data_IF_403396772195
#
_entry.id   IF_403396772195
#
_cell.length_a   1.000
_cell.length_b   1.000
_cell.length_c   1.000
_cell.angle_alpha   90.00
_cell.angle_beta   90.00
_cell.angle_gamma   90.00
#
_symmetry.space_group_name_H-M   'P 1'
#
loop_
_entity.id
_entity.type
_entity.pdbx_description
1 polymer ?
#
# COMPACT_ATOMS: atom_id res chain seq x y z
N UNK A 1 63.17 -19.19 67.51
CA UNK A 1 63.02 -17.67 67.35
C UNK A 1 62.98 -17.37 66.00
N UNK A 2 62.24 -17.36 65.30
CA UNK A 2 60.88 -17.32 64.90
C UNK A 2 60.37 -17.54 63.20
N UNK A 3 59.40 -18.51 63.39
CA UNK A 3 59.12 -18.63 62.01
C UNK A 3 58.10 -17.26 61.59
N UNK A 4 58.54 -17.46 59.96
CA UNK A 4 58.10 -16.33 59.31
C UNK A 4 56.74 -17.27 57.91
N UNK A 5 55.71 -17.75 58.61
CA UNK A 5 55.17 -18.07 57.25
C UNK A 5 54.16 -17.44 56.18
N UNK A 6 54.94 -17.05 55.66
CA UNK A 6 54.41 -16.34 54.11
C UNK A 6 53.16 -16.88 53.88
N UNK A 7 51.91 -16.08 54.14
CA UNK A 7 50.47 -16.71 53.47
C UNK A 7 50.60 -15.97 52.16
N UNK A 8 50.37 -16.89 50.89
CA UNK A 8 49.75 -16.05 50.12
C UNK A 8 48.26 -16.45 50.27
N UNK A 9 47.68 -15.38 50.22
CA UNK A 9 46.50 -15.76 50.29
C UNK A 9 46.39 -15.47 48.21
N UNK A 10 46.09 -16.19 48.15
CA UNK A 10 44.96 -16.64 46.35
C UNK A 10 43.92 -15.64 46.46
N UNK A 11 43.79 -14.35 46.05
CA UNK A 11 42.71 -13.77 45.48
C UNK A 11 42.17 -14.26 44.32
N UNK A 12 41.14 -15.07 44.71
CA UNK A 12 40.13 -15.42 42.69
C UNK A 12 39.26 -14.34 42.80
N UNK A 13 39.74 -13.54 41.75
CA UNK A 13 38.58 -12.59 41.66
C UNK A 13 37.46 -12.80 40.46
N UNK A 14 36.80 -13.60 41.11
CA UNK A 14 35.31 -13.92 40.56
C UNK A 14 34.80 -12.87 39.78
N UNK A 15 35.12 -12.72 38.25
CA UNK A 15 34.90 -11.91 37.31
C UNK A 15 32.45 -12.55 37.49
N UNK A 16 32.70 -11.38 37.93
CA UNK A 16 30.72 -11.65 37.90
C UNK A 16 30.31 -11.91 36.24
N UNK A 17 30.34 -12.89 35.77
CA UNK A 17 29.62 -13.37 34.35
C UNK A 17 28.26 -12.62 34.22
N UNK A 18 28.45 -11.55 33.19
CA UNK A 18 27.14 -10.93 32.67
C UNK A 18 27.97 -10.90 31.16
N UNK A 19 26.95 -11.09 30.35
CA UNK A 19 25.54 -10.80 30.35
C UNK A 19 24.45 -11.66 29.24
N UNK A 20 23.90 -13.09 29.67
CA UNK A 20 23.05 -13.74 28.97
C UNK A 20 22.22 -12.47 28.40
N UNK A 21 21.81 -11.80 29.35
CA UNK A 21 20.33 -10.85 29.64
C UNK A 21 20.64 -9.49 28.79
N UNK A 22 22.27 -9.17 28.46
CA UNK A 22 21.76 -7.72 27.59
C UNK A 22 22.19 -8.36 26.03
N UNK A 23 22.83 -9.48 26.02
CA UNK A 23 22.82 -10.49 24.45
C UNK A 23 20.79 -10.18 23.78
N UNK A 24 20.40 -10.78 24.46
CA UNK A 24 19.03 -10.87 24.70
C UNK A 24 18.32 -9.67 24.45
N UNK A 25 18.78 -8.86 25.37
CA UNK A 25 18.10 -7.20 24.98
C UNK A 25 18.63 -6.42 23.78
N UNK A 26 19.91 -6.62 23.48
CA UNK A 26 20.38 -6.42 22.09
C UNK A 26 19.69 -7.17 21.14
N UNK A 27 20.19 -8.09 21.25
CA UNK A 27 18.97 -8.92 19.94
C UNK A 27 17.57 -8.43 20.07
N UNK A 28 16.66 -8.59 21.13
CA UNK A 28 15.52 -8.23 20.87
C UNK A 28 15.54 -6.75 20.44
N UNK A 29 16.39 -6.05 20.76
CA UNK A 29 16.48 -4.93 20.56
C UNK A 29 16.56 -3.93 18.73
N UNK A 30 17.59 -4.85 18.08
CA UNK A 30 17.48 -4.92 16.67
C UNK A 30 16.56 -5.87 16.08
N UNK A 31 15.89 -6.65 16.50
CA UNK A 31 14.84 -7.01 15.89
C UNK A 31 13.66 -5.89 15.63
N UNK A 32 13.66 -5.46 16.70
CA UNK A 32 12.64 -4.14 17.01
C UNK A 32 12.58 -3.09 15.95
N UNK A 33 13.92 -2.84 15.61
CA UNK A 33 14.77 -1.46 14.67
C UNK A 33 13.92 -2.69 13.00
N UNK A 34 14.06 -3.50 12.68
CA UNK A 34 13.76 -3.87 11.65
C UNK A 34 12.34 -4.26 11.02
N UNK A 35 11.30 -3.74 11.89
CA UNK A 35 9.96 -4.25 11.27
C UNK A 35 9.11 -2.73 11.44
N UNK A 36 8.58 -2.52 10.18
CA UNK A 36 7.79 -1.42 10.35
C UNK A 36 6.51 -1.30 9.66
N UNK A 37 5.42 -0.46 9.55
CA UNK A 37 4.88 -0.80 8.83
C UNK A 37 4.58 -0.57 7.17
N UNK A 38 5.03 -1.65 6.35
CA UNK A 38 4.91 -1.61 5.17
C UNK A 38 3.89 -1.62 4.87
N UNK A 39 2.15 -1.57 4.63
CA UNK A 39 1.06 -0.82 4.22
C UNK A 39 0.72 -0.60 5.40
N UNK A 40 0.28 0.74 4.76
CA UNK A 40 -0.60 1.93 5.72
C UNK A 40 -1.89 1.59 5.20
N UNK A 41 -2.73 2.87 6.32
CA UNK A 41 -3.94 2.87 5.71
C UNK A 41 -4.44 3.63 4.57
N UNK A 42 -3.19 5.40 4.97
CA UNK A 42 -2.75 5.60 3.85
C UNK A 42 -3.34 4.67 2.38
N UNK A 43 -2.45 4.13 2.37
CA UNK A 43 -2.13 2.92 0.94
C UNK A 43 -2.96 2.40 0.77
N UNK A 44 -3.89 1.77 1.84
CA UNK A 44 -5.71 0.97 1.63
C UNK A 44 -6.30 2.30 1.09
N UNK A 45 -6.34 2.97 1.33
CA UNK A 45 -7.67 3.87 1.13
C UNK A 45 -7.62 5.61 0.25
N UNK A 46 -5.97 6.05 -0.17
CA UNK A 46 -5.66 6.74 -1.31
C UNK A 46 -5.08 6.57 -2.36
N UNK A 47 -4.63 5.19 -2.54
CA UNK A 47 -4.29 4.59 -3.71
C UNK A 47 -5.42 4.15 -4.67
N UNK A 48 -4.66 4.17 -6.14
CA UNK A 48 -5.96 3.39 -7.18
C UNK A 48 -5.90 2.43 -7.26
N UNK A 49 -6.34 2.02 -8.18
CA UNK A 49 -6.59 0.01 -8.74
C UNK A 49 -7.33 0.36 -9.69
N UNK A 50 -7.25 -1.01 -10.74
CA UNK A 50 -7.64 -1.00 -12.13
C UNK A 50 -9.14 -1.54 -11.72
N UNK A 51 -10.02 -0.70 -12.94
CA UNK A 51 -11.10 -1.38 -12.74
C UNK A 51 -11.55 -1.77 -14.46
N UNK A 52 -11.59 -3.26 -14.20
CA UNK A 52 -10.95 -4.21 -15.48
C UNK A 52 -12.14 -4.09 -16.84
N UNK A 53 -11.40 -3.68 -18.11
CA UNK A 53 -12.65 -3.56 -18.86
C UNK A 53 -13.65 -4.21 -19.20
N UNK A 54 -14.68 -3.88 -19.30
CA UNK A 54 -16.42 -4.51 -19.47
C UNK A 54 -17.28 -4.95 -17.98
N UNK A 55 -16.26 -4.41 -16.85
CA UNK A 55 -16.83 -4.40 -15.78
C UNK A 55 -17.94 -3.47 -15.97
N UNK A 56 -19.11 -3.54 -14.84
CA UNK A 56 -19.73 -2.45 -14.78
C UNK A 56 -19.36 -1.76 -13.34
N UNK A 57 -19.39 -0.37 -14.07
CA UNK A 57 -19.27 0.84 -13.08
C UNK A 57 -20.10 1.01 -11.40
N UNK A 58 -19.88 1.01 -10.72
CA UNK A 58 -20.27 0.95 -9.73
C UNK A 58 -21.75 2.47 -9.76
N UNK A 59 -22.73 1.63 -9.21
CA UNK A 59 -24.10 2.34 -9.43
C UNK A 59 -24.49 3.92 -8.42
N UNK A 60 -23.63 3.31 -7.22
CA UNK A 60 -23.72 4.30 -6.18
C UNK A 60 -23.18 5.65 -6.55
N UNK A 61 -23.83 7.05 -6.81
CA UNK A 61 -22.84 8.31 -6.81
C UNK A 61 -23.06 9.75 -5.85
N UNK A 62 -21.61 10.53 -6.02
CA UNK A 62 -21.99 11.87 -5.65
C UNK A 62 -23.14 12.39 -6.48
N UNK A 63 -23.81 13.17 -6.45
CA UNK A 63 -24.44 13.67 -7.23
C UNK A 63 -24.60 15.32 -6.73
N UNK A 64 -23.77 15.75 -5.58
CA UNK A 64 -23.78 17.23 -5.70
C UNK A 64 -23.32 17.09 -3.99
N UNK A 65 -22.81 18.48 -3.47
CA UNK A 65 -22.62 18.58 -1.95
C UNK A 65 -23.16 19.92 -1.60
N UNK A 66 -23.86 20.13 -0.52
CA UNK A 66 -24.30 21.84 0.21
C UNK A 66 -23.70 22.82 -0.25
N UNK A 67 -22.52 22.85 -0.53
CA UNK A 67 -21.71 23.98 -0.99
C UNK A 67 -21.21 24.05 -2.31
N UNK A 68 -21.91 23.24 -3.12
CA UNK A 68 -21.87 22.96 -5.20
C UNK A 68 -21.38 24.30 -6.11
N UNK A 69 -22.38 25.06 -5.05
CA UNK A 69 -22.61 26.48 -6.17
C UNK A 69 -21.69 27.10 -6.00
N UNK A 70 -20.49 26.71 -4.88
CA UNK A 70 -19.10 27.61 -4.26
C UNK A 70 -18.25 27.10 -4.71
N UNK A 71 -17.89 25.21 -4.82
CA UNK A 71 -16.97 24.43 -4.83
C UNK A 71 -17.12 23.52 -5.82
N UNK A 72 -16.51 22.81 -6.89
CA UNK A 72 -16.47 21.26 -7.21
C UNK A 72 -16.01 20.53 -6.81
N UNK A 73 -14.98 20.66 -5.63
CA UNK A 73 -14.42 19.86 -4.94
C UNK A 73 -14.98 19.44 -3.88
N UNK A 74 -14.94 18.86 -2.76
CA UNK A 74 -15.10 18.34 -1.25
C UNK A 74 -13.76 17.71 -0.62
N UNK A 75 -13.70 18.18 0.87
CA UNK A 75 -12.89 17.87 1.45
C UNK A 75 -13.32 17.44 2.84
N UNK A 76 -12.58 17.60 3.96
CA UNK A 76 -13.03 17.03 5.11
C UNK A 76 -13.60 17.54 5.68
N UNK A 77 -14.76 17.08 6.36
CA UNK A 77 -16.22 18.30 6.95
C UNK A 77 -17.36 18.45 6.09
N UNK A 78 -17.24 18.40 4.47
CA UNK A 78 -17.98 18.66 4.02
C UNK A 78 -19.03 17.47 3.64
N UNK A 79 -20.36 18.05 3.31
CA UNK A 79 -20.93 17.27 2.99
C UNK A 79 -21.55 17.19 1.59
N UNK A 80 -21.81 15.48 1.31
CA UNK A 80 -21.92 15.01 -0.18
C UNK A 80 -23.45 14.41 -0.27
N UNK A 81 -24.55 14.48 -1.53
CA UNK A 81 -25.09 14.20 -1.50
C UNK A 81 -24.88 12.84 -2.60
N UNK A 82 -25.75 11.84 -2.23
CA UNK A 82 -25.96 10.53 -2.74
C UNK A 82 -26.63 9.69 -3.62
N UNK A 83 -26.92 9.13 -4.52
CA UNK A 83 -28.21 9.10 -5.51
C UNK A 83 -28.62 7.85 -5.42
N UNK A 84 -28.74 7.60 -3.94
CA UNK A 84 -29.17 6.07 -3.41
C UNK A 84 -29.56 6.76 -1.83
N UNK A 85 -30.77 5.62 -1.37
CA UNK A 85 -31.04 6.42 -0.25
C UNK A 85 -31.79 4.64 0.50
N UNK A 86 -32.65 4.99 1.86
CA UNK A 86 -33.21 4.05 2.25
C UNK A 86 -34.13 2.81 1.51
N UNK A 87 -34.92 3.08 0.66
CA UNK A 87 -35.50 2.18 -0.38
C UNK A 87 -34.38 1.44 -1.01
N UNK A 88 -33.13 1.79 -1.16
CA UNK A 88 -31.97 1.33 -1.59
C UNK A 88 -30.97 0.22 -0.82
N UNK A 89 -31.18 0.00 0.52
CA UNK A 89 -31.07 -0.65 1.49
C UNK A 89 -29.70 0.16 2.14
N UNK A 90 -29.55 1.58 2.10
CA UNK A 90 -28.20 2.53 2.88
C UNK A 90 -28.76 2.50 4.32
N UNK A 91 -27.95 2.46 5.14
CA UNK A 91 -28.03 2.78 6.62
C UNK A 91 -27.56 4.00 7.23
N UNK A 92 -27.87 4.85 8.00
CA UNK A 92 -27.31 5.89 8.88
C UNK A 92 -25.88 4.95 9.44
N UNK A 93 -24.37 5.50 9.37
CA UNK A 93 -23.23 5.47 9.99
C UNK A 93 -22.54 4.60 9.31
N UNK A 94 -23.50 4.42 7.80
CA UNK A 94 -22.32 3.14 6.90
C UNK A 94 -21.39 3.71 6.32
N UNK A 95 -20.28 3.57 5.94
CA UNK A 95 -18.91 4.20 5.62
C UNK A 95 -19.06 3.54 3.85
N UNK A 96 -18.84 4.84 3.30
CA UNK A 96 -18.18 4.62 1.60
C UNK A 96 -16.89 4.90 1.46
N UNK A 97 -16.62 4.31 0.28
CA UNK A 97 -14.88 5.00 -0.21
C UNK A 97 -15.40 5.72 -1.43
N UNK A 98 -15.33 6.74 -1.78
CA UNK A 98 -14.99 7.79 -2.64
C UNK A 98 -14.12 7.12 -3.85
N UNK A 99 -14.61 7.19 -5.02
CA UNK A 99 -13.88 6.32 -5.92
C UNK A 99 -13.94 7.34 -7.18
N UNK A 100 -12.99 8.17 -7.75
CA UNK A 100 -12.73 8.54 -9.11
C UNK A 100 -12.37 7.99 -10.47
N UNK A 101 -12.41 8.05 -11.72
CA UNK A 101 -12.27 7.53 -12.71
C UNK A 101 -11.04 8.51 -13.48
N UNK A 102 -9.93 7.59 -13.80
CA UNK A 102 -8.44 8.75 -14.18
C UNK A 102 -8.01 8.62 -15.01
N UNK A 103 -7.46 7.47 -15.45
CA UNK A 103 -6.55 7.55 -17.01
C UNK A 103 -6.98 5.55 -17.38
N UNK A 104 -7.43 5.84 -18.51
CA UNK A 104 -7.16 4.53 -19.40
C UNK A 104 -6.31 3.88 -19.79
N UNK A 105 -6.13 2.48 -19.53
CA UNK A 105 -4.25 1.51 -19.84
C UNK A 105 -4.80 0.75 -20.69
N UNK A 106 -5.02 0.84 -21.78
CA UNK A 106 -5.40 0.41 -22.97
C UNK A 106 -6.10 -1.15 -22.96
N UNK A 107 -6.06 -2.06 -23.23
CA UNK A 107 -6.97 -3.06 -22.36
C UNK A 107 -7.76 -3.82 -21.97
N UNK A 108 -6.20 -3.32 -20.49
CA UNK A 108 -6.49 -3.45 -18.85
C UNK A 108 -7.64 -3.43 -18.38
N UNK A 109 -7.93 -1.97 -18.54
CA UNK A 109 -9.28 -1.88 -18.39
C UNK A 109 -8.87 0.24 -17.85
N UNK A 110 -9.73 0.84 -16.92
CA UNK A 110 -9.37 1.97 -16.75
C UNK A 110 -9.06 2.48 -14.90
N UNK A 111 -8.22 3.01 -14.28
CA UNK A 111 -7.63 3.56 -13.26
C UNK A 111 -8.56 3.98 -12.94
N UNK A 112 -9.07 3.74 -11.30
CA UNK A 112 -9.91 4.54 -10.40
C UNK A 112 -9.11 4.63 -9.24
N UNK A 113 -8.72 6.05 -8.96
CA UNK A 113 -8.60 6.60 -7.78
C UNK A 113 -9.33 6.53 -6.49
N UNK A 114 -8.57 6.40 -5.40
CA UNK A 114 -9.35 6.39 -4.30
C UNK A 114 -9.20 7.93 -3.47
N UNK A 115 -10.28 8.93 -3.38
CA UNK A 115 -10.22 9.86 -3.42
C UNK A 115 -10.74 10.17 -1.58
N UNK A 116 -11.21 9.46 -0.74
CA UNK A 116 -10.81 9.47 0.31
C UNK A 116 -12.59 8.84 1.30
N UNK A 117 -12.91 8.84 2.17
CA UNK A 117 -13.93 8.09 2.56
C UNK A 117 -15.28 8.94 3.62
N UNK A 118 -16.58 9.12 3.29
CA UNK A 118 -17.30 9.69 3.51
C UNK A 118 -18.41 8.87 4.05
N UNK A 119 -19.36 9.46 5.61
CA UNK A 119 -20.37 8.53 6.42
C UNK A 119 -21.80 8.94 5.89
N UNK A 120 -22.34 7.93 6.02
CA UNK A 120 -23.91 8.74 6.08
C UNK A 120 -24.73 9.25 6.86
N UNK A 121 -24.89 10.37 7.10
CA UNK A 121 -25.25 11.13 8.06
C UNK A 121 -27.06 11.19 8.54
N UNK A 122 -27.35 10.97 7.08
CA UNK A 122 -29.22 11.61 6.93
C UNK A 122 -29.47 10.54 5.61
N UNK A 123 -30.70 10.06 5.63
CA UNK A 123 -31.36 9.16 5.05
C UNK A 123 -32.62 9.68 4.60
N UNK A 124 -33.18 9.70 3.22
CA UNK A 124 -34.11 9.63 2.67
C UNK A 124 -34.67 8.70 1.76
N UNK A 125 -35.73 8.12 1.59
CA UNK A 125 -36.35 6.92 0.52
C UNK A 125 -35.28 6.73 -0.23
N UNK A 126 -34.59 8.16 -1.56
CA UNK A 126 -33.98 7.90 -2.68
C UNK A 126 -33.01 8.70 -2.95
N UNK A 127 -32.37 8.93 -1.53
CA UNK A 127 -31.25 9.58 -1.32
C UNK A 127 -30.84 9.78 -0.13
N UNK A 128 -29.52 9.79 -0.23
CA UNK A 128 -28.85 9.93 1.28
C UNK A 128 -27.75 11.32 1.04
N UNK A 129 -27.09 11.82 1.89
CA UNK A 129 -26.50 12.72 2.78
C UNK A 129 -25.52 12.12 3.89
N UNK A 130 -24.12 12.53 2.85
CA UNK A 130 -22.36 11.76 3.66
C UNK A 130 -21.38 13.21 3.86
N UNK A 131 -21.31 12.44 5.32
CA UNK A 131 -20.35 13.87 5.92
C UNK A 131 -18.99 13.26 5.20
N UNK A 132 -18.12 13.92 4.79
CA UNK A 132 -16.53 13.46 3.89
C UNK A 132 -15.84 13.06 5.39
N UNK A 133 -15.20 12.07 5.84
CA UNK A 133 -14.53 11.95 7.14
C UNK A 133 -12.90 12.37 6.73
N UNK A 134 -12.27 11.46 5.72
CA UNK A 134 -11.39 11.85 5.17
C UNK A 134 -10.98 11.69 3.82
N UNK A 135 -10.81 12.55 3.37
CA UNK A 135 -9.78 13.46 2.12
C UNK A 135 -8.67 13.01 1.59
N UNK A 136 -8.14 12.29 0.66
CA UNK A 136 -6.51 11.94 0.35
C UNK A 136 -6.39 12.54 -1.27
N UNK A 137 -7.70 12.83 -1.89
CA UNK A 137 -7.79 13.52 -3.47
C UNK A 137 -9.19 14.18 -3.62
N UNK A 138 -9.10 14.15 -4.78
CA UNK A 138 -10.03 15.35 -5.30
C UNK A 138 -11.43 14.48 -5.67
N UNK A 139 -12.39 14.53 -4.03
CA UNK A 139 -13.76 14.14 -3.97
C UNK A 139 -14.35 15.16 -4.51
N UNK A 140 -15.59 14.42 -5.53
CA UNK A 140 -16.12 15.69 -6.72
C UNK A 140 -17.43 15.43 -6.69
N UNK A 141 -18.34 15.88 -7.14
CA UNK A 141 -19.54 14.90 -8.17
C UNK A 141 -19.24 14.06 -9.42
N UNK A 142 -19.98 12.89 -9.37
CA UNK A 142 -19.62 12.31 -10.25
C UNK A 142 -19.13 10.89 -9.97
N UNK A 143 -17.98 11.10 -8.63
CA UNK A 143 -17.18 9.98 -8.04
C UNK A 143 -18.13 8.90 -7.54
N UNK A 144 -18.05 7.63 -7.66
CA UNK A 144 -18.32 6.62 -7.33
C UNK A 144 -18.47 6.58 -5.63
N UNK A 145 -19.06 5.69 -5.02
CA UNK A 145 -19.11 5.43 -3.65
C UNK A 145 -19.01 3.70 -3.75
N UNK A 146 -17.72 3.34 -3.03
CA UNK A 146 -18.10 2.07 -2.82
C UNK A 146 -18.20 1.25 -1.04
N UNK A 147 -18.82 0.24 -0.70
CA UNK A 147 -18.84 0.49 0.75
C UNK A 147 -17.84 -0.05 1.56
N UNK A 148 -17.29 0.79 2.54
CA UNK A 148 -15.82 0.64 2.46
C UNK A 148 -16.18 -0.10 3.84
N UNK A 149 -14.65 -1.39 4.13
CA UNK A 149 -14.59 -2.00 5.32
C UNK A 149 -13.34 -1.85 5.78
N UNK A 150 -12.46 -1.86 6.92
CA UNK A 150 -11.45 -1.17 7.35
C UNK A 150 -10.38 -2.46 7.51
N UNK A 151 -9.75 -2.10 6.22
CA UNK A 151 -8.43 -3.17 5.91
C UNK A 151 -7.50 -3.01 7.28
N UNK A 152 -6.73 -3.90 7.78
CA UNK A 152 -5.84 -3.55 8.48
C UNK A 152 -4.37 -3.83 7.76
N UNK A 153 -3.31 -2.54 8.02
CA UNK A 153 -2.05 -2.37 7.63
C UNK A 153 -1.51 -3.86 7.33
N UNK A 154 -0.70 -3.52 6.87
CA UNK A 154 0.94 -5.08 7.45
C UNK A 154 2.10 -4.64 7.77
N UNK A 155 2.56 -4.67 9.05
CA UNK A 155 3.58 -5.02 9.67
C UNK A 155 4.44 -5.61 9.19
N UNK A 156 5.63 -5.53 8.94
CA UNK A 156 6.89 -6.58 8.54
C UNK A 156 8.15 -5.95 8.31
N UNK A 157 9.02 -6.66 7.38
CA UNK A 157 10.10 -6.29 7.26
C UNK A 157 10.58 -6.26 5.72
N UNK A 158 10.82 -4.87 4.78
CA UNK A 158 11.29 -5.20 3.17
C UNK A 158 12.27 -6.10 3.32
N UNK A 159 12.26 -6.99 1.94
CA UNK A 159 13.55 -8.02 1.65
C UNK A 159 14.33 -7.63 0.96
N UNK A 160 14.21 -6.27 1.02
CA UNK A 160 15.25 -5.33 -0.01
C UNK A 160 15.56 -5.80 -1.46
N UNK A 161 16.14 -5.72 -2.42
CA UNK A 161 16.08 -6.15 -3.51
C UNK A 161 17.53 -6.06 -4.21
N UNK A 162 17.60 -7.33 -4.78
CA UNK A 162 18.80 -8.32 -5.42
C UNK A 162 17.97 -8.80 -6.60
N UNK A 163 19.69 -9.11 -7.40
CA UNK A 163 19.44 -9.47 -8.55
C UNK A 163 18.47 -11.26 -8.88
N UNK A 164 17.77 -11.19 -9.15
CA UNK A 164 16.74 -12.62 -9.27
C UNK A 164 17.36 -13.50 -10.85
N UNK A 165 17.09 -14.79 -10.56
CA UNK A 165 17.10 -15.41 -12.02
C UNK A 165 15.67 -14.96 -12.76
N UNK A 166 16.28 -14.70 -13.84
CA UNK A 166 15.33 -14.03 -15.27
C UNK A 166 14.44 -14.92 -15.47
N UNK A 167 14.71 -16.40 -15.33
CA UNK A 167 13.66 -17.87 -16.04
C UNK A 167 12.85 -17.89 -14.97
N UNK A 168 12.26 -17.34 -13.73
CA UNK A 168 11.44 -17.33 -12.73
C UNK A 168 9.94 -17.56 -13.40
N UNK A 169 8.84 -17.87 -13.12
CA UNK A 169 8.18 -18.00 -13.79
C UNK A 169 6.89 -16.66 -13.77
N UNK A 170 7.41 -16.35 -12.21
CA UNK A 170 6.14 -15.32 -11.77
C UNK A 170 6.43 -13.81 -11.75
N UNK A 171 6.66 -13.35 -13.23
CA UNK A 171 6.97 -12.13 -13.48
C UNK A 171 6.08 -11.22 -14.22
N UNK A 172 6.42 -9.91 -14.23
CA UNK A 172 5.34 -8.83 -15.27
C UNK A 172 6.28 -8.04 -15.10
N UNK A 173 5.27 -6.67 -15.82
CA UNK A 173 5.16 -5.58 -15.61
C UNK A 173 5.10 -4.14 -15.41
N UNK A 174 5.34 -3.06 -14.28
CA UNK A 174 4.86 -1.69 -14.39
C UNK A 174 3.78 -1.36 -15.55
N UNK A 175 2.96 -1.21 -15.37
CA UNK A 175 1.57 -0.54 -16.21
C UNK A 175 0.94 0.73 -16.38
N UNK A 176 1.70 1.15 -15.00
CA UNK A 176 1.16 2.72 -14.45
C UNK A 176 1.70 3.04 -13.71
N UNK A 177 1.74 4.59 -13.58
CA UNK A 177 2.56 4.98 -12.68
C UNK A 177 1.64 6.21 -12.19
N UNK A 178 1.13 6.95 -10.93
CA UNK A 178 -0.05 8.11 -10.71
C UNK A 178 1.60 9.30 -10.23
N UNK A 179 1.83 9.46 -11.66
CA UNK A 179 2.33 11.66 -11.65
C UNK A 179 2.38 11.73 -13.23
N UNK A 180 2.61 13.01 -13.47
CA UNK A 180 3.07 13.19 -15.01
C UNK A 180 4.41 12.91 -15.42
N UNK A 181 4.79 12.43 -14.45
CA UNK A 181 6.76 12.69 -15.06
C UNK A 181 6.56 10.97 -15.19
N UNK A 182 5.62 9.62 -14.72
CA UNK A 182 5.43 8.43 -15.03
C UNK A 182 6.60 7.66 -14.08
N UNK A 183 7.15 8.38 -13.36
CA UNK A 183 8.12 7.39 -12.24
C UNK A 183 7.78 6.96 -10.96
N UNK A 184 8.04 6.33 -10.21
CA UNK A 184 8.33 5.78 -9.35
C UNK A 184 9.17 6.23 -8.52
N UNK A 185 9.40 6.09 -7.29
CA UNK A 185 10.31 6.07 -6.27
C UNK A 185 9.82 5.39 -4.65
N UNK A 186 10.52 5.50 -3.98
CA UNK A 186 10.63 5.06 -2.64
C UNK A 186 9.12 5.84 -1.51
N UNK A 187 8.39 5.10 -1.71
CA UNK A 187 6.37 5.49 -0.94
C UNK A 187 5.69 5.87 -2.29
N UNK A 188 6.07 5.80 -3.57
CA UNK A 188 5.25 6.01 -4.13
C UNK A 188 4.66 4.26 -4.90
N UNK A 189 3.46 4.79 -5.54
CA UNK A 189 2.39 3.82 -5.82
C UNK A 189 2.61 3.63 -7.43
N UNK A 190 2.68 1.97 -8.03
CA UNK A 190 2.65 1.59 -9.02
C UNK A 190 1.86 0.70 -9.67
N UNK A 191 0.99 0.77 -10.70
CA UNK A 191 0.24 -0.59 -10.97
C UNK A 191 1.33 -2.03 -11.98
N UNK A 192 0.99 -3.31 -11.30
CA UNK A 192 1.70 -3.91 -12.38
C UNK A 192 1.07 -4.93 -13.01
N UNK A 193 0.92 -5.83 -14.09
CA UNK A 193 0.27 -6.69 -14.74
C UNK A 193 0.17 -7.77 -14.33
N UNK A 194 0.50 -8.18 -12.81
CA UNK A 194 -0.18 -9.69 -12.17
C UNK A 194 -0.80 -9.26 -11.48
N UNK A 195 -1.96 -9.77 -10.90
CA UNK A 195 -2.81 -9.97 -10.33
C UNK A 195 -3.31 -11.31 -9.43
N UNK A 196 -4.24 -11.44 -9.40
CA UNK A 196 -5.13 -12.94 -8.74
C UNK A 196 -5.09 -13.83 -9.73
N UNK A 197 -5.57 -13.40 -10.85
CA UNK A 197 -5.17 -14.81 -12.40
C UNK A 197 -3.61 -15.54 -12.13
N UNK A 198 -2.62 -14.74 -11.59
CA UNK A 198 -1.32 -15.02 -11.63
C UNK A 198 -1.41 -15.38 -10.05
N UNK A 199 -1.88 -15.30 -9.03
CA UNK A 199 -1.74 -16.13 -7.78
C UNK A 199 -1.19 -15.22 -7.05
N UNK A 200 -1.27 -13.66 -6.86
CA UNK A 200 -0.62 -12.53 -6.80
C UNK A 200 -1.86 -11.84 -4.72
N UNK A 201 -0.92 -12.27 -4.18
CA UNK A 201 -1.99 -11.27 -2.87
C UNK A 201 -1.29 -10.40 -2.48
N UNK A 202 -2.31 -9.59 -1.38
CA UNK A 202 -1.74 -8.51 -0.59
C UNK A 202 -0.42 -8.78 0.35
N UNK A 203 0.25 -8.01 0.44
CA UNK A 203 1.40 -8.62 1.02
C UNK A 203 2.78 -9.15 0.50
N UNK A 204 2.43 -10.20 -0.62
CA UNK A 204 3.32 -10.46 -1.48
C UNK A 204 4.36 -8.66 -1.83
N UNK A 205 5.45 -9.29 -1.69
CA UNK A 205 6.91 -8.81 -2.06
C UNK A 205 7.31 -9.13 -3.56
N UNK A 206 7.94 -8.04 -4.08
CA UNK A 206 8.44 -7.90 -5.91
C UNK A 206 9.98 -7.42 -5.91
N UNK A 207 10.37 -7.53 -6.66
CA UNK A 207 11.47 -6.79 -7.08
C UNK A 207 11.40 -5.88 -8.37
N UNK A 208 11.84 -4.72 -8.52
CA UNK A 208 11.61 -3.94 -9.80
C UNK A 208 13.43 -3.95 -10.79
N UNK A 209 12.74 -4.27 -11.77
CA UNK A 209 14.37 -4.55 -12.48
C UNK A 209 14.17 -3.38 -13.89
N UNK A 210 15.38 -2.88 -13.68
CA UNK A 210 16.23 -2.00 -15.15
C UNK A 210 16.79 -2.49 -15.67
N UNK A 211 16.63 -2.39 -17.35
CA UNK A 211 17.52 -2.90 -17.86
C UNK A 211 18.21 -1.32 -19.14
N UNK A 212 19.39 -1.11 -19.03
CA UNK A 212 19.54 -0.37 -19.96
C UNK A 212 19.36 -0.46 -21.53
N UNK A 213 19.75 -1.28 -22.30
CA UNK A 213 19.52 -2.01 -23.28
C UNK A 213 19.31 -3.95 -23.50
N UNK A 214 18.36 -4.13 -24.40
CA UNK A 214 17.88 -5.64 -24.32
C UNK A 214 19.32 -6.45 -24.74
N UNK A 215 20.04 -6.05 -25.31
CA UNK A 215 21.69 -6.86 -25.31
C UNK A 215 22.04 -6.83 -23.71
N UNK A 216 22.05 -6.21 -22.61
CA UNK A 216 22.70 -6.32 -21.09
C UNK A 216 22.02 -6.97 -20.19
N UNK A 217 22.30 -7.55 -19.50
CA UNK A 217 21.78 -7.93 -18.02
C UNK A 217 20.65 -6.72 -17.11
N UNK A 218 19.90 -7.50 -16.61
CA UNK A 218 19.04 -6.70 -16.00
C UNK A 218 19.34 -6.31 -14.49
N UNK A 219 18.56 -5.28 -13.70
CA UNK A 219 19.53 -5.26 -12.47
C UNK A 219 18.25 -4.81 -11.74
N UNK A 220 18.28 -5.50 -10.62
CA UNK A 220 17.53 -4.73 -9.46
C UNK A 220 17.40 -3.43 -8.86
N UNK A 221 16.26 -2.87 -9.28
CA UNK A 221 16.75 -1.38 -8.69
C UNK A 221 15.82 -1.10 -7.68
N UNK A 222 14.87 -1.46 -7.18
CA UNK A 222 13.60 -1.32 -6.50
C UNK A 222 13.59 -2.75 -5.47
N UNK A 223 12.63 -2.25 -4.44
CA UNK A 223 11.69 -3.29 -3.99
C UNK A 223 10.43 -2.72 -3.43
N UNK A 224 9.49 -3.59 -4.03
CA UNK A 224 7.69 -3.39 -3.56
C UNK A 224 7.20 -4.31 -2.92
N UNK A 225 5.54 -3.79 -2.50
CA UNK A 225 4.93 -4.62 -1.94
C UNK A 225 3.65 -4.46 -2.32
N UNK A 226 2.86 -5.60 -2.37
CA UNK A 226 1.30 -5.76 -3.37
C UNK A 226 0.18 -5.15 -2.23
N UNK A 227 -0.37 -4.00 -2.10
CA UNK A 227 -1.32 -3.20 -1.67
C UNK A 227 -2.57 -3.64 -1.97
N UNK A 228 -2.87 -4.07 -3.53
CA UNK A 228 -4.45 -3.93 -4.08
C UNK A 228 -4.12 -5.15 -5.09
N UNK A 229 -5.12 -6.16 -5.01
CA UNK A 229 -4.85 -7.02 -6.17
C UNK A 229 -6.70 -7.04 -7.07
N UNK A 230 -6.56 -7.10 -7.97
CA UNK A 230 -7.61 -7.38 -8.99
C UNK A 230 -7.48 -8.34 -10.08
N UNK A 231 -7.78 -8.76 -10.90
CA UNK A 231 -7.88 -10.04 -11.90
C UNK A 231 -6.68 -10.21 -12.04
N UNK A 232 -6.64 -9.65 -13.55
CA UNK A 232 -5.21 -9.46 -14.17
C UNK A 232 -4.28 -8.33 -13.45
N UNK A 233 -4.13 -7.45 -12.48
CA UNK A 233 -3.28 -6.35 -11.93
C UNK A 233 -3.77 -6.14 -10.59
N UNK A 234 -2.06 -5.73 -10.31
CA UNK A 234 -2.18 -5.17 -8.94
C UNK A 234 -1.42 -4.12 -8.24
N UNK A 235 -2.27 -3.15 -7.51
CA UNK A 235 -1.51 -1.90 -7.06
C UNK A 235 -0.40 -2.15 -6.10
N UNK A 236 1.18 -1.65 -6.34
CA UNK A 236 2.37 -1.98 -5.36
C UNK A 236 2.58 -0.40 -4.68
N UNK A 237 3.14 -0.70 -3.30
CA UNK A 237 3.95 0.50 -3.13
C UNK A 237 5.41 0.15 -3.27
N UNK A 238 6.66 1.05 -3.75
CA UNK A 238 8.02 1.13 -3.86
C UNK A 238 8.25 1.20 -2.09
N UNK A 239 9.21 0.26 -1.97
CA UNK A 239 9.60 -0.03 -0.56
C UNK A 239 10.99 0.73 -0.81
N UNK A 240 11.78 0.50 -1.57
CA UNK A 240 12.99 1.11 -1.15
C UNK A 240 13.35 1.40 -2.42
N UNK A 241 13.95 2.23 -3.57
CA UNK A 241 14.08 2.14 -4.73
C UNK A 241 16.23 3.28 -4.62
N UNK A 242 17.28 2.52 -5.66
CA UNK A 242 18.07 2.89 -5.76
C UNK A 242 18.25 3.77 -7.19
N UNK A 243 16.86 3.84 -7.85
CA UNK A 243 16.95 4.31 -9.41
C UNK A 243 15.53 4.30 -9.68
N UNK A 244 15.19 4.70 -10.44
CA UNK A 244 13.79 5.00 -10.87
C UNK A 244 12.97 3.64 -11.37
N UNK A 245 11.63 4.00 -11.13
CA UNK A 245 10.43 2.83 -11.15
C UNK A 245 10.01 3.47 -12.53
N UNK A 246 9.52 2.91 -13.46
CA UNK A 246 8.95 3.54 -15.17
C UNK A 246 8.03 2.60 -15.85
N UNK A 247 7.30 3.00 -16.10
CA UNK A 247 5.96 1.97 -17.00
C UNK A 247 6.96 1.42 -17.75
N UNK A 248 6.69 -0.17 -18.16
CA UNK A 248 7.65 -0.98 -18.71
C UNK A 248 8.66 -1.98 -17.97
N UNK A 249 9.14 -1.09 -16.47
CA UNK A 249 10.26 -2.19 -16.13
C UNK A 249 9.19 -3.28 -15.83
N UNK A 250 10.54 -4.23 -15.56
CA UNK A 250 10.04 -5.77 -15.31
C UNK A 250 10.02 -6.10 -14.07
N UNK A 251 9.03 -6.57 -13.05
CA UNK A 251 8.66 -6.93 -12.10
C UNK A 251 8.81 -8.68 -11.84
N UNK A 252 9.14 -8.93 -10.47
CA UNK A 252 9.17 -10.50 -10.08
C UNK A 252 9.14 -10.64 -8.88
N UNK A 253 7.84 -11.76 -8.29
CA UNK A 253 7.67 -11.87 -7.13
C UNK A 253 8.76 -12.64 -6.80
N UNK A 254 8.48 -12.37 -4.84
CA UNK A 254 9.64 -12.69 -4.18
C UNK A 254 8.81 -14.42 -3.97
N UNK A 255 9.69 -15.19 -4.22
CA UNK A 255 9.01 -16.52 -3.91
C UNK A 255 9.99 -16.67 -2.71
N UNK A 256 8.73 -16.50 -1.64
CA UNK A 256 9.36 -17.34 -0.15
C UNK A 256 9.63 -18.73 -0.28
N UNK A 257 11.21 -18.33 0.54
CA UNK A 257 12.02 -19.37 0.40
C UNK A 257 11.64 -20.34 1.57
#
# INVERSE_FOLDING_TARGET
>A
MGFLVLVFASLTLIVPGRPFAQENMIKKAMIFEDTYQLITESDLNCSFYMHEEGKLLPDIQIVGGERMNEKSVFSDGDVIYINKGAADGLEIGQLFLSVGLRAKVAKLGTVMERHGRARVVRLEDRMATAKVEKSCGTIQAGDFLLPFEQEAGEIGMDLGFEDMDPNASKHGKVVYIENDFHIAGTGQWALIDMGRQHCVQIGDQLNVFYRARPDLPREAVASAIVIDVRGATSTVKILGARDIVSIGSEVQLNVAR
#
